data_IF_427097138922
#
_entry.id   IF_427097138922
#
_cell.length_a   1.000
_cell.length_b   1.000
_cell.length_c   1.000
_cell.angle_alpha   90.00
_cell.angle_beta   90.00
_cell.angle_gamma   90.00
#
_symmetry.space_group_name_H-M   'P 1'
#
loop_
_entity.id
_entity.type
_entity.pdbx_description
1 polymer ?
#
# COMPACT_ATOMS: atom_id res chain seq x y z
N UNK A 1 -11.89 2.26 -30.28
CA UNK A 1 -12.04 3.44 -30.25
C UNK A 1 -13.21 4.37 -29.84
N UNK A 2 -14.05 3.62 -29.97
CA UNK A 2 -15.88 4.28 -29.64
C UNK A 2 -15.90 4.17 -28.10
N UNK A 3 -15.33 3.26 -27.31
CA UNK A 3 -15.36 3.48 -25.96
C UNK A 3 -14.90 4.38 -25.16
N UNK A 4 -13.37 4.59 -25.56
CA UNK A 4 -12.72 5.55 -24.63
C UNK A 4 -13.31 6.97 -24.90
N UNK A 5 -13.55 7.42 -25.87
CA UNK A 5 -14.49 8.65 -26.38
C UNK A 5 -15.36 9.11 -25.40
N UNK A 6 -16.71 8.29 -25.22
CA UNK A 6 -17.60 8.31 -24.77
C UNK A 6 -17.57 8.06 -23.27
N UNK A 7 -15.93 7.51 -22.55
CA UNK A 7 -16.27 7.50 -21.36
C UNK A 7 -15.28 9.43 -21.00
N UNK A 8 -14.44 9.66 -21.20
CA UNK A 8 -14.27 11.23 -21.82
C UNK A 8 -15.08 12.23 -21.72
N UNK A 9 -16.35 12.09 -22.46
CA UNK A 9 -17.51 12.58 -22.37
C UNK A 9 -18.18 12.26 -20.94
N UNK A 10 -18.55 11.39 -21.00
CA UNK A 10 -19.25 10.94 -19.52
C UNK A 10 -18.17 11.99 -17.89
N UNK A 11 -17.04 11.35 -18.20
CA UNK A 11 -16.07 12.10 -16.78
C UNK A 11 -16.10 13.80 -16.83
N UNK A 12 -16.16 14.43 -18.08
CA UNK A 12 -16.91 16.00 -18.08
C UNK A 12 -18.05 16.06 -18.19
N UNK A 13 -18.61 15.58 -18.18
CA UNK A 13 -20.48 15.68 -17.69
C UNK A 13 -20.58 15.79 -16.41
N UNK A 14 -19.48 14.94 -15.67
CA UNK A 14 -19.87 14.39 -14.22
C UNK A 14 -19.19 15.42 -13.17
N UNK A 15 -18.21 16.32 -13.70
CA UNK A 15 -17.34 17.16 -13.38
C UNK A 15 -17.86 18.65 -13.38
N UNK A 16 -18.85 19.16 -14.25
CA UNK A 16 -19.59 19.60 -14.70
C UNK A 16 -20.87 19.60 -13.60
N UNK A 17 -21.48 18.77 -13.26
CA UNK A 17 -22.64 18.56 -12.41
C UNK A 17 -22.13 18.44 -10.82
N UNK A 18 -20.75 17.74 -10.49
CA UNK A 18 -19.66 18.00 -9.24
C UNK A 18 -20.15 19.70 -8.88
N UNK A 19 -19.55 19.98 -9.60
CA UNK A 19 -19.50 21.96 -9.89
C UNK A 19 -20.67 22.78 -9.51
N UNK A 20 -21.64 22.23 -9.98
CA UNK A 20 -22.70 23.18 -10.26
C UNK A 20 -23.42 22.49 -8.93
N UNK A 21 -23.44 21.36 -8.41
CA UNK A 21 -24.14 20.74 -6.97
C UNK A 21 -23.30 21.98 -6.07
N UNK A 22 -21.72 21.81 -5.87
CA UNK A 22 -20.93 23.16 -4.95
C UNK A 22 -21.95 24.49 -4.57
N UNK A 23 -21.69 24.53 -6.43
CA UNK A 23 -22.36 26.43 -6.26
C UNK A 23 -23.71 26.35 -5.43
N UNK A 24 -24.71 25.48 -6.17
CA UNK A 24 -25.98 25.49 -5.26
C UNK A 24 -25.82 24.86 -3.72
N UNK A 25 -25.19 24.27 -3.74
CA UNK A 25 -24.53 24.43 -1.70
C UNK A 25 -24.52 25.23 -1.05
N UNK A 26 -22.99 26.28 -1.75
CA UNK A 26 -22.78 27.32 -1.46
C UNK A 26 -23.70 28.42 -1.43
N UNK A 27 -24.36 28.22 -2.49
CA UNK A 27 -25.74 29.31 -2.18
C UNK A 27 -26.65 29.91 -1.62
N UNK A 28 -26.92 28.30 -0.78
CA UNK A 28 -27.49 28.09 0.32
C UNK A 28 -26.89 28.10 1.68
N UNK A 29 -25.66 28.37 1.61
CA UNK A 29 -24.96 28.85 2.73
C UNK A 29 -24.16 27.54 3.48
N UNK A 30 -24.11 26.42 2.75
CA UNK A 30 -23.26 25.07 3.14
C UNK A 30 -21.87 24.96 2.05
N UNK A 31 -20.99 25.64 2.58
CA UNK A 31 -19.72 24.66 2.11
C UNK A 31 -19.20 23.29 1.67
N UNK A 32 -19.30 22.67 0.84
CA UNK A 32 -19.11 21.41 0.54
C UNK A 32 -17.68 21.39 -0.67
N UNK A 33 -17.16 20.24 -0.04
CA UNK A 33 -15.84 19.51 -1.04
C UNK A 33 -16.43 19.07 -2.50
N UNK A 34 -15.40 19.34 -3.45
CA UNK A 34 -16.00 18.47 -4.48
C UNK A 34 -15.39 17.02 -4.33
N UNK A 35 -14.81 16.60 -3.58
CA UNK A 35 -14.84 15.26 -3.12
C UNK A 35 -15.90 14.56 -2.64
N UNK A 36 -16.71 14.97 -1.46
CA UNK A 36 -17.71 15.14 -0.65
C UNK A 36 -18.92 14.81 -1.68
N UNK A 37 -19.08 15.53 -2.56
CA UNK A 37 -20.15 15.97 -3.61
C UNK A 37 -19.77 14.86 -5.06
N UNK A 38 -18.67 14.00 -4.84
CA UNK A 38 -18.65 13.05 -6.09
C UNK A 38 -19.06 11.84 -4.86
N UNK A 39 -18.82 11.64 -3.82
CA UNK A 39 -18.75 10.72 -3.13
C UNK A 39 -21.01 10.54 -2.95
N UNK A 40 -21.13 11.78 -2.86
CA UNK A 40 -22.65 11.76 -2.71
C UNK A 40 -23.66 11.28 -3.80
N UNK A 41 -23.15 12.10 -5.39
CA UNK A 41 -23.54 11.74 -6.33
C UNK A 41 -23.75 10.33 -6.47
N UNK A 42 -22.68 9.59 -6.32
CA UNK A 42 -21.74 8.12 -6.42
C UNK A 42 -23.43 7.13 -5.40
N UNK A 43 -23.54 7.85 -3.97
CA UNK A 43 -24.68 6.93 -3.73
C UNK A 43 -25.41 6.94 -4.05
N UNK A 44 -26.32 8.69 -4.51
CA UNK A 44 -27.63 8.55 -4.53
C UNK A 44 -27.78 7.77 -6.12
N UNK A 45 -26.75 7.52 -7.18
CA UNK A 45 -26.92 6.86 -8.34
C UNK A 45 -26.59 5.18 -8.23
N UNK A 46 -26.22 4.95 -6.99
CA UNK A 46 -26.55 3.44 -6.70
C UNK A 46 -27.68 2.90 -5.83
N UNK A 47 -28.10 4.08 -5.26
CA UNK A 47 -29.05 3.69 -4.56
C UNK A 47 -30.32 3.42 -5.42
N UNK A 48 -30.95 2.46 -5.18
CA UNK A 48 -32.20 1.53 -6.05
C UNK A 48 -33.22 2.11 -5.84
N UNK A 49 -33.56 2.75 -4.84
CA UNK A 49 -35.09 3.57 -4.28
C UNK A 49 -35.22 4.92 -5.74
N UNK A 50 -33.80 5.60 -6.26
CA UNK A 50 -33.68 6.77 -7.05
C UNK A 50 -33.34 6.08 -8.41
N UNK A 51 -33.52 4.93 -8.81
CA UNK A 51 -33.93 4.20 -10.40
C UNK A 51 -33.34 4.83 -11.65
N UNK A 52 -31.71 5.43 -10.80
CA UNK A 52 -30.78 5.64 -12.04
C UNK A 52 -30.67 4.34 -12.94
N UNK A 53 -30.46 4.48 -14.07
CA UNK A 53 -29.79 3.55 -15.44
C UNK A 53 -28.59 4.17 -15.61
N UNK A 54 -27.58 3.26 -14.77
CA UNK A 54 -25.79 3.36 -14.96
C UNK A 54 -25.32 3.34 -16.60
N UNK A 55 -25.88 2.17 -16.97
CA UNK A 55 -25.76 1.98 -18.74
C UNK A 55 -26.28 2.74 -19.20
N UNK A 56 -26.93 3.72 -19.12
CA UNK A 56 -27.66 5.02 -20.41
C UNK A 56 -27.05 6.26 -20.36
N UNK A 57 -26.61 6.94 -21.40
CA UNK A 57 -26.92 8.32 -21.48
C UNK A 57 -27.65 9.02 -20.77
N UNK A 58 -27.35 9.75 -19.29
CA UNK A 58 -27.88 10.28 -18.88
C UNK A 58 -28.62 11.38 -19.71
N UNK A 59 -30.41 11.45 -19.12
CA UNK A 59 -30.72 12.80 -20.05
C UNK A 59 -30.82 14.00 -18.96
N UNK A 60 -30.94 15.05 -19.88
CA UNK A 60 -31.22 16.29 -19.09
C UNK A 60 -31.77 16.58 -18.11
N UNK A 61 -32.67 15.52 -17.97
CA UNK A 61 -33.87 15.71 -16.89
C UNK A 61 -33.22 15.08 -15.84
N UNK A 62 -33.14 13.86 -15.74
CA UNK A 62 -31.82 13.33 -14.81
C UNK A 62 -30.68 14.20 -14.60
N UNK A 63 -30.03 14.66 -15.20
CA UNK A 63 -28.99 15.51 -14.17
C UNK A 63 -29.32 16.40 -13.53
N UNK A 64 -30.72 17.32 -13.97
CA UNK A 64 -31.49 17.78 -12.97
C UNK A 64 -32.24 17.18 -11.57
N UNK A 65 -32.63 16.02 -12.16
CA UNK A 65 -32.91 15.59 -10.97
C UNK A 65 -31.75 15.00 -9.69
N UNK A 66 -30.53 14.09 -10.21
CA UNK A 66 -29.48 14.05 -9.47
C UNK A 66 -28.96 14.85 -8.89
N UNK A 67 -28.68 16.59 -9.49
CA UNK A 67 -28.68 17.55 -8.91
C UNK A 67 -29.89 18.10 -7.77
N UNK A 68 -30.53 17.66 -7.55
CA UNK A 68 -32.03 17.79 -6.61
C UNK A 68 -31.42 17.52 -5.87
N UNK A 69 -31.32 16.10 -5.79
CA UNK A 69 -31.59 15.15 -4.76
C UNK A 69 -29.96 15.07 -4.33
N UNK A 70 -28.98 15.76 -4.78
CA UNK A 70 -27.83 15.31 -4.02
C UNK A 70 -27.83 16.72 -3.53
N UNK A 71 -28.15 17.85 -3.57
CA UNK A 71 -28.40 18.95 -3.00
C UNK A 71 -29.09 18.82 -1.58
N UNK A 72 -30.36 18.18 -1.84
CA UNK A 72 -31.16 17.89 -1.11
C UNK A 72 -30.39 17.44 0.13
N UNK A 73 -30.07 16.02 -0.08
CA UNK A 73 -29.12 15.34 0.71
C UNK A 73 -27.70 16.25 1.03
N UNK A 74 -27.37 17.06 0.66
CA UNK A 74 -26.01 17.48 1.16
C UNK A 74 -26.89 18.62 2.37
N UNK A 75 -28.08 18.97 2.03
CA UNK A 75 -28.18 20.26 2.91
C UNK A 75 -29.03 19.24 4.63
N UNK A 76 -29.03 18.18 4.27
CA UNK A 76 -29.71 17.74 5.49
C UNK A 76 -28.78 17.39 6.82
N UNK A 77 -28.60 18.49 7.50
CA UNK A 77 -27.72 18.80 8.92
C UNK A 77 -27.91 17.61 9.56
N UNK A 78 -29.25 17.15 9.77
CA UNK A 78 -29.93 16.20 10.77
C UNK A 78 -29.06 14.62 10.34
N UNK A 79 -29.20 14.38 9.27
CA UNK A 79 -28.94 13.14 8.47
C UNK A 79 -27.24 12.17 9.21
N UNK A 80 -27.71 11.36 10.03
CA UNK A 80 -26.77 10.71 10.32
C UNK A 80 -25.92 10.04 9.24
N UNK A 81 -26.50 9.45 7.69
CA UNK A 81 -25.88 9.03 6.84
C UNK A 81 -25.04 9.86 6.48
N UNK A 82 -25.24 11.22 6.09
CA UNK A 82 -24.19 12.51 5.51
C UNK A 82 -23.01 12.22 6.62
N UNK A 83 -23.40 12.57 8.00
CA UNK A 83 -22.43 12.50 8.87
C UNK A 83 -21.40 10.92 8.54
N UNK A 84 -21.66 10.29 8.20
CA UNK A 84 -21.08 8.92 7.74
C UNK A 84 -20.37 8.80 6.74
N UNK A 85 -20.67 9.41 5.92
CA UNK A 85 -19.93 9.99 4.78
C UNK A 85 -19.25 10.77 4.81
N UNK A 86 -19.38 11.95 5.18
CA UNK A 86 -18.58 12.51 5.72
C UNK A 86 -17.07 12.34 6.20
N UNK A 87 -17.69 11.29 7.36
CA UNK A 87 -16.56 10.66 8.29
C UNK A 87 -15.41 10.13 7.34
N UNK A 88 -16.07 8.90 5.81
CA UNK A 88 -15.94 8.32 5.54
C UNK A 88 -14.44 8.97 4.18
N UNK A 89 -15.17 9.94 4.11
CA UNK A 89 -14.41 10.35 2.94
C UNK A 89 -13.40 11.89 3.54
N UNK A 90 -13.42 11.93 5.00
CA UNK A 90 -12.17 12.29 5.57
C UNK A 90 -11.39 11.25 5.97
N UNK A 91 -11.46 9.89 6.39
CA UNK A 91 -10.51 9.08 6.77
C UNK A 91 -9.95 8.65 5.08
N UNK A 92 -10.77 8.26 3.86
CA UNK A 92 -10.29 8.49 2.38
C UNK A 92 -8.97 9.71 2.51
N UNK A 93 -9.37 11.01 2.47
CA UNK A 93 -8.68 12.07 2.04
C UNK A 93 -7.42 12.05 3.01
N UNK A 94 -7.73 11.89 4.81
CA UNK A 94 -6.34 12.28 5.59
C UNK A 94 -5.93 11.02 6.06
N UNK A 95 -6.18 9.66 6.11
CA UNK A 95 -5.18 8.46 6.34
C UNK A 95 -5.02 8.06 4.80
N UNK A 96 -3.50 7.46 5.15
CA UNK A 96 -3.12 6.66 4.19
C UNK A 96 -3.52 5.06 4.36
N UNK A 97 -3.97 4.49 3.47
CA UNK A 97 -4.49 3.07 3.17
C UNK A 97 -3.24 1.87 3.83
N UNK A 98 -4.01 1.16 4.88
CA UNK A 98 -3.23 0.07 5.50
C UNK A 98 -1.75 -0.13 4.78
N UNK A 99 -2.52 -0.80 3.00
CA UNK A 99 -1.43 -1.59 2.20
C UNK A 99 -0.46 -0.30 1.56
N UNK A 100 -0.81 0.62 1.19
CA UNK A 100 -0.19 2.17 1.08
C UNK A 100 1.12 2.38 2.09
N UNK A 101 0.97 2.15 3.62
CA UNK A 101 1.56 2.15 4.60
C UNK A 101 2.90 0.92 4.80
N UNK A 102 1.98 -0.29 4.38
CA UNK A 102 2.99 -1.64 4.11
C UNK A 102 3.86 -1.66 3.33
N UNK A 103 3.13 -0.63 2.05
CA UNK A 103 4.32 -0.49 0.85
C UNK A 103 5.35 0.01 1.31
N UNK A 104 4.96 1.58 1.40
CA UNK A 104 6.39 2.46 1.98
C UNK A 104 6.90 1.90 3.05
N UNK A 105 6.54 1.12 4.04
CA UNK A 105 7.56 1.06 4.95
C UNK A 105 8.19 0.00 4.60
N UNK A 106 7.99 -1.31 3.36
CA UNK A 106 8.79 -2.27 3.02
C UNK A 106 9.64 -1.48 2.25
N UNK A 107 9.26 -0.60 1.35
CA UNK A 107 10.38 0.09 0.47
C UNK A 107 11.36 0.86 1.27
N UNK A 108 10.91 1.56 2.38
CA UNK A 108 12.63 2.20 3.12
C UNK A 108 13.02 1.38 3.74
N UNK A 109 12.32 0.09 4.16
CA UNK A 109 13.48 -1.13 5.34
C UNK A 109 14.44 -1.63 3.98
N UNK A 110 13.79 -1.61 2.36
CA UNK A 110 14.90 -2.20 1.26
C UNK A 110 15.50 -1.45 0.77
N UNK A 111 15.43 -0.16 1.13
CA UNK A 111 16.20 1.14 0.60
C UNK A 111 17.37 1.22 1.73
N UNK A 112 17.12 1.24 3.11
CA UNK A 112 17.79 0.98 4.58
C UNK A 112 18.70 -0.37 4.24
N UNK A 113 18.35 -1.28 3.58
CA UNK A 113 19.12 -2.66 3.84
C UNK A 113 19.84 -2.85 2.30
N UNK A 114 20.02 -2.14 1.36
CA UNK A 114 20.96 -1.97 -0.09
C UNK A 114 22.47 -1.97 0.15
N UNK A 115 22.99 -1.19 0.74
CA UNK A 115 23.95 -1.10 1.51
C UNK A 115 24.99 -2.27 1.44
N UNK A 116 24.40 -3.47 2.64
CA UNK A 116 25.01 -4.22 3.36
C UNK A 116 24.29 -5.58 2.43
N UNK A 117 23.59 -5.25 1.58
CA UNK A 117 22.86 -6.44 0.49
C UNK A 117 24.06 -6.67 -0.57
N UNK A 118 24.40 -5.07 -0.72
CA UNK A 118 25.73 -5.29 -2.21
C UNK A 118 26.64 -5.48 -1.51
N UNK A 119 27.38 -5.17 -0.50
CA UNK A 119 28.35 -5.99 0.51
C UNK A 119 28.60 -7.13 0.58
N UNK A 120 26.90 -7.60 0.56
CA UNK A 120 27.23 -9.74 0.46
C UNK A 120 27.15 -10.12 -0.78
N UNK A 121 26.29 -9.28 -1.65
CA UNK A 121 26.15 -10.20 -3.01
C UNK A 121 27.58 -10.17 -4.13
N UNK A 122 28.26 -8.88 -3.59
CA UNK A 122 29.19 -8.21 -4.74
C UNK A 122 30.80 -8.87 -3.84
N UNK A 123 30.45 -9.74 -2.80
CA UNK A 123 31.32 -10.05 -2.09
C UNK A 123 32.14 -11.05 -2.78
N UNK A 124 33.87 -11.18 -2.81
CA UNK A 124 34.61 -12.49 -3.23
C UNK A 124 35.03 -12.93 -2.34
N UNK A 125 35.41 -13.75 -1.08
CA UNK A 125 36.15 -14.08 0.33
C UNK A 125 36.12 -15.06 -0.17
N UNK A 126 38.01 -15.41 -0.25
CA UNK A 126 38.33 -16.31 -0.68
C UNK A 126 39.44 -17.15 0.58
N UNK A 127 39.42 -16.02 1.76
CA UNK A 127 40.01 -16.96 2.76
C UNK A 127 38.88 -17.18 3.92
N UNK A 128 39.28 -17.80 5.24
CA UNK A 128 38.49 -18.19 6.28
C UNK A 128 38.10 -17.28 7.14
N UNK A 129 38.58 -15.82 7.05
CA UNK A 129 38.25 -15.05 7.91
C UNK A 129 37.20 -14.06 7.46
N UNK A 130 37.60 -13.94 5.93
CA UNK A 130 36.65 -13.82 4.87
C UNK A 130 35.25 -14.02 5.28
N UNK A 131 35.21 -15.15 4.91
CA UNK A 131 34.02 -15.99 4.37
C UNK A 131 33.42 -15.77 6.52
N UNK A 132 33.95 -15.89 7.11
CA UNK A 132 32.98 -15.74 8.97
C UNK A 132 32.99 -14.39 8.85
N UNK A 133 33.31 -13.28 8.14
CA UNK A 133 33.02 -11.94 7.55
C UNK A 133 32.14 -11.80 7.45
N UNK A 134 32.06 -12.39 6.18
CA UNK A 134 30.64 -12.31 5.25
C UNK A 134 29.35 -13.33 5.70
N UNK A 135 29.60 -14.32 6.62
CA UNK A 135 28.90 -15.34 7.17
C UNK A 135 27.89 -13.98 8.08
N UNK A 136 28.35 -13.58 8.84
CA UNK A 136 28.38 -12.42 10.30
C UNK A 136 27.63 -11.36 9.30
N UNK A 137 27.83 -10.52 8.13
CA UNK A 137 26.69 -9.57 7.29
C UNK A 137 25.69 -10.40 6.96
N UNK A 138 25.57 -11.87 6.35
CA UNK A 138 24.65 -12.63 6.17
C UNK A 138 23.33 -12.81 7.43
N UNK A 139 24.01 -13.09 8.58
CA UNK A 139 23.37 -12.78 9.74
C UNK A 139 22.56 -11.95 9.67
N UNK A 140 23.28 -10.70 10.30
CA UNK A 140 23.13 -9.31 10.08
C UNK A 140 22.04 -9.02 9.36
N UNK A 141 22.21 -9.05 7.48
CA UNK A 141 21.13 -8.91 6.92
C UNK A 141 20.16 -10.10 6.92
N UNK A 142 19.79 -10.82 7.58
CA UNK A 142 18.19 -11.62 8.09
C UNK A 142 17.77 -10.90 9.27
N UNK A 143 18.52 -10.96 10.27
CA UNK A 143 17.78 -9.59 10.77
C UNK A 143 17.01 -8.51 11.36
N UNK A 144 17.81 -7.97 10.06
CA UNK A 144 17.71 -6.36 10.32
C UNK A 144 16.02 -6.46 9.31
N UNK A 145 16.16 -7.43 7.90
CA UNK A 145 15.03 -7.44 7.33
C UNK A 145 13.63 -8.45 7.99
N UNK A 146 14.05 -9.42 8.93
CA UNK A 146 12.86 -9.93 9.59
C UNK A 146 12.28 -8.75 10.41
N UNK A 147 12.81 -7.87 11.31
CA UNK A 147 12.55 -6.98 12.29
C UNK A 147 12.32 -7.53 13.64
N UNK A 148 13.33 -9.12 13.69
CA UNK A 148 13.40 -9.75 15.00
C UNK A 148 14.61 -9.23 16.14
N UNK A 149 14.78 -8.43 16.26
CA UNK A 149 15.74 -7.90 17.28
C UNK A 149 17.32 -7.40 16.46
N UNK A 150 17.90 -6.58 17.02
CA UNK A 150 19.02 -5.86 16.90
C UNK A 150 20.56 -6.83 16.45
N UNK A 151 21.07 -6.83 15.34
CA UNK A 151 22.72 -7.20 14.87
C UNK A 151 23.40 -6.88 16.04
N UNK A 152 22.98 -5.79 17.47
CA UNK A 152 24.15 -5.77 18.37
C UNK A 152 23.81 -6.50 19.76
N UNK A 153 22.42 -6.80 19.42
CA UNK A 153 22.11 -7.71 20.53
C UNK A 153 22.83 -9.45 20.52
N UNK A 154 23.99 -9.62 21.67
CA UNK A 154 24.26 -10.86 20.95
C UNK A 154 23.37 -12.30 21.31
N UNK A 155 22.39 -11.91 22.19
CA UNK A 155 21.46 -13.09 22.36
C UNK A 155 20.77 -13.42 21.13
N UNK A 156 19.88 -12.15 20.39
CA UNK A 156 19.21 -12.26 19.15
C UNK A 156 20.16 -12.54 18.15
N UNK A 157 21.65 -12.28 18.27
CA UNK A 157 22.65 -13.16 16.93
C UNK A 157 23.03 -14.35 17.42
N UNK A 158 22.81 -14.18 18.10
CA UNK A 158 23.52 -16.19 18.51
C UNK A 158 22.19 -16.91 18.55
N UNK A 159 20.53 -16.34 18.61
CA UNK A 159 19.38 -17.30 18.05
C UNK A 159 19.69 -17.63 16.60
N UNK A 160 19.72 -16.23 15.69
CA UNK A 160 19.53 -16.20 14.11
C UNK A 160 21.05 -16.84 13.85
N UNK A 161 22.21 -17.00 13.95
CA UNK A 161 22.86 -17.65 13.40
C UNK A 161 23.10 -19.19 13.92
N UNK A 162 21.96 -19.62 15.07
CA UNK A 162 21.82 -20.88 15.04
C UNK A 162 20.54 -21.72 14.24
N UNK A 163 19.48 -20.74 13.82
CA UNK A 163 18.63 -20.95 13.09
C UNK A 163 19.12 -20.89 11.79
N UNK A 164 20.03 -19.92 11.27
CA UNK A 164 20.57 -19.72 9.90
C UNK A 164 21.57 -21.53 9.61
N UNK A 165 22.62 -21.49 10.76
CA UNK A 165 23.30 -22.57 10.71
C UNK A 165 22.56 -23.89 10.46
N UNK A 166 21.28 -24.21 10.57
CA UNK A 166 20.59 -25.41 10.41
C UNK A 166 19.75 -25.62 9.18
N UNK A 167 19.64 -24.49 8.26
CA UNK A 167 19.55 -24.45 7.25
C UNK A 167 20.43 -24.25 6.00
N UNK A 168 21.49 -22.93 6.28
CA UNK A 168 22.50 -22.35 5.68
C UNK A 168 24.03 -22.53 6.56
N UNK A 169 24.24 -23.65 6.38
CA UNK A 169 25.57 -24.12 7.01
C UNK A 169 26.73 -23.38 5.86
N UNK A 170 28.16 -23.07 7.10
CA UNK A 170 29.20 -21.80 6.68
C UNK A 170 29.57 -22.86 5.62
N UNK A 171 29.68 -24.38 4.77
CA UNK A 171 30.13 -24.76 3.99
C UNK A 171 29.40 -24.52 3.17
N UNK A 172 28.08 -24.41 3.16
CA UNK A 172 27.72 -23.46 1.50
C UNK A 172 27.71 -21.98 1.29
N UNK A 173 28.67 -21.95 2.07
CA UNK A 173 29.01 -20.16 1.13
C UNK A 173 30.30 -20.15 0.42
N UNK A 174 30.56 -21.10 -0.18
CA UNK A 174 31.24 -21.32 -1.69
C UNK A 174 30.25 -21.57 -2.55
N UNK A 175 29.47 -22.29 -2.45
CA UNK A 175 28.31 -22.19 -3.10
C UNK A 175 27.47 -20.65 -3.51
N UNK A 176 27.09 -20.58 -2.73
CA UNK A 176 26.57 -19.22 -2.31
C UNK A 176 27.35 -18.32 -2.95
N UNK A 177 28.88 -18.34 -2.84
CA UNK A 177 29.62 -17.55 -3.30
C UNK A 177 29.68 -17.17 -5.41
N UNK A 178 29.66 -18.48 -5.99
CA UNK A 178 29.30 -19.18 -7.23
C UNK A 178 27.97 -18.86 -7.84
N UNK A 179 27.33 -18.07 -7.19
CA UNK A 179 26.05 -17.30 -7.83
C UNK A 179 25.78 -16.20 -8.59
N UNK A 180 24.91 -15.87 -9.78
CA UNK A 180 25.06 -14.70 -9.59
C UNK A 180 24.44 -13.45 -8.79
N UNK A 181 24.13 -11.87 -8.90
CA UNK A 181 23.89 -11.52 -7.96
C UNK A 181 22.54 -11.47 -7.94
N UNK A 182 21.83 -11.83 -8.91
CA UNK A 182 20.40 -11.98 -8.51
C UNK A 182 19.49 -13.09 -8.04
N UNK A 183 20.78 -14.36 -8.16
CA UNK A 183 20.21 -15.62 -7.20
C UNK A 183 20.98 -15.21 -5.79
N UNK A 184 22.18 -14.51 -5.41
CA UNK A 184 22.16 -14.09 -4.06
C UNK A 184 21.10 -13.27 -3.33
N UNK A 185 20.90 -12.58 -3.76
CA UNK A 185 19.48 -11.88 -3.51
C UNK A 185 18.01 -12.61 -3.36
N UNK A 186 18.07 -13.10 -4.20
CA UNK A 186 16.84 -14.33 -3.92
C UNK A 186 16.66 -15.29 -2.75
N UNK A 187 18.31 -15.85 -2.78
CA UNK A 187 18.54 -16.56 -1.80
C UNK A 187 18.10 -16.03 -0.01
N UNK A 188 19.11 -14.68 -0.23
CA UNK A 188 18.73 -14.10 1.36
C UNK A 188 17.47 -13.64 1.52
N UNK A 189 16.90 -13.77 0.80
CA UNK A 189 15.12 -13.09 0.41
C UNK A 189 14.50 -14.82 1.30
N UNK A 190 15.03 -15.52 0.77
CA UNK A 190 14.51 -17.17 1.20
C UNK A 190 14.88 -17.30 2.63
N UNK A 191 16.41 -17.42 2.67
CA UNK A 191 16.56 -17.32 4.33
C UNK A 191 16.36 -16.63 5.43
N UNK A 192 16.18 -15.44 4.37
CA UNK A 192 15.41 -14.55 6.08
C UNK A 192 13.91 -15.00 6.20
N UNK A 193 13.16 -15.93 4.88
CA UNK A 193 12.21 -16.06 5.62
C UNK A 193 11.68 -17.64 6.28
N UNK A 194 12.96 -18.12 6.16
CA UNK A 194 12.51 -19.88 6.74
C UNK A 194 13.59 -19.34 8.04
N UNK A 195 14.59 -18.90 8.25
CA UNK A 195 15.43 -18.19 9.31
C UNK A 195 14.13 -17.63 10.50
N UNK A 196 13.59 -16.57 10.18
CA UNK A 196 12.25 -15.48 10.84
C UNK A 196 11.15 -16.99 11.27
N UNK A 197 11.16 -17.89 10.20
CA UNK A 197 10.31 -18.71 10.88
C UNK A 197 10.34 -19.98 11.73
N UNK A 198 11.69 -20.55 11.68
CA UNK A 198 12.25 -20.97 12.60
C UNK A 198 12.12 -20.34 14.33
N UNK A 199 12.58 -19.25 14.12
CA UNK A 199 12.92 -18.33 15.31
C UNK A 199 11.67 -18.19 16.31
N UNK A 200 10.77 -17.34 15.16
CA UNK A 200 8.93 -17.62 15.98
C UNK A 200 8.39 -18.71 16.65
N UNK A 201 9.14 -20.15 15.71
CA UNK A 201 8.86 -21.35 16.16
C UNK A 201 9.49 -21.66 17.34
N UNK A 202 10.36 -21.41 18.01
CA UNK A 202 11.43 -21.81 18.78
C UNK A 202 11.10 -21.31 19.90
N UNK A 203 10.09 -19.98 19.79
CA UNK A 203 10.11 -19.15 21.22
C UNK A 203 8.54 -19.55 21.90
#
# INVERSE_FOLDING_TARGET
MSGTANRIQAEGVIKNIIREIVQECASRGEGVSETLVAFIVKAVVLEPQNDFQVDRVLASDDVKRLIDLCVRRLLDNKSSSLDTIKMQVYFDMNYTTRDEFLTEHRRVLETRLQPILREITDNRAASKDELESLYRKIVSSVLLRSGLGSPTDISVVREATAALQSVFPQTELGNFLSLSKRDKDRQLVELTQIVTGIRLFNK
#
